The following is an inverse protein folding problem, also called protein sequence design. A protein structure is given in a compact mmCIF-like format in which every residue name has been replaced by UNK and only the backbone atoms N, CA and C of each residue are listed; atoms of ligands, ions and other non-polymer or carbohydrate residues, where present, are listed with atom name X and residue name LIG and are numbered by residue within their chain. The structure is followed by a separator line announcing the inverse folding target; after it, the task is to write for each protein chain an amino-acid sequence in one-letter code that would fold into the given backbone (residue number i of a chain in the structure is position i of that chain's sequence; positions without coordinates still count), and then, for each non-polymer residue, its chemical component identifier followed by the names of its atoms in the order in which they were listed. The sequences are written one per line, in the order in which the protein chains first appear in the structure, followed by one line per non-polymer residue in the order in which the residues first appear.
data_IF_024910950273
#
_entry.id   IF_024910950273
#
_cell.length_a   1.000
_cell.length_b   1.000
_cell.length_c   1.000
_cell.angle_alpha   90.00
_cell.angle_beta   90.00
_cell.angle_gamma   90.00
#
_symmetry.space_group_name_H-M   'P 1'
#
loop_
_entity.id
_entity.type
_entity.pdbx_description
1 polymer ?
#
# COMPACT_ATOMS: atom_id res chain seq x y z
N UNK A 1 -2.89 -3.73 15.18
CA UNK A 1 -2.61 -4.55 13.93
C UNK A 1 -2.31 -3.70 12.92
N UNK A 2 -3.38 -2.64 11.98
CA UNK A 2 -3.51 -2.15 11.39
C UNK A 2 -2.55 -1.15 11.19
N UNK A 3 -2.03 -0.54 12.24
CA UNK A 3 -0.71 0.44 12.42
C UNK A 3 0.07 -0.03 12.01
N UNK A 4 0.61 -1.45 12.09
CA UNK A 4 1.55 -1.99 11.76
C UNK A 4 1.37 -2.27 10.09
N UNK A 5 0.56 -2.71 9.86
CA UNK A 5 0.42 -2.92 8.27
C UNK A 5 1.03 -1.56 7.46
N UNK A 6 0.06 -0.44 8.04
CA UNK A 6 0.45 0.52 7.14
C UNK A 6 1.90 1.11 7.51
N UNK A 7 2.51 0.95 8.90
CA UNK A 7 3.85 1.14 8.45
C UNK A 7 4.80 0.61 7.93
N UNK A 8 4.41 -0.66 7.41
CA UNK A 8 5.04 -1.94 6.85
C UNK A 8 5.07 -1.15 5.37
N UNK A 9 4.04 -0.82 4.93
CA UNK A 9 3.53 -0.01 3.50
C UNK A 9 4.05 1.43 3.44
N UNK A 10 4.67 2.29 4.42
CA UNK A 10 5.09 2.95 3.85
C UNK A 10 6.53 3.18 3.96
N UNK A 11 7.02 1.94 5.34
CA UNK A 11 8.69 1.40 4.65
C UNK A 11 9.16 0.80 4.03
N UNK A 12 8.20 -0.02 2.79
CA UNK A 12 8.67 -0.23 1.79
C UNK A 12 8.39 0.42 0.69
N UNK A 13 8.01 2.02 0.66
CA UNK A 13 7.99 2.67 -0.11
C UNK A 13 7.43 2.63 -1.77
N UNK A 14 6.58 1.74 -1.28
CA UNK A 14 4.94 1.37 -2.57
C UNK A 14 3.80 1.11 -1.97
N UNK A 15 2.90 1.52 -3.00
CA UNK A 15 1.71 1.77 -2.53
C UNK A 15 0.87 0.03 -2.78
N UNK A 16 1.46 -0.89 -3.20
CA UNK A 16 1.34 -2.08 -3.26
C UNK A 16 2.51 -3.10 -2.90
N UNK A 17 3.18 -3.33 -1.51
CA UNK A 17 4.41 -4.06 -1.27
C UNK A 17 4.60 -5.69 -1.17
N UNK A 18 3.26 -6.37 -1.56
CA UNK A 18 2.64 -7.68 -1.29
C UNK A 18 2.79 -8.09 -2.83
N UNK A 19 3.98 -9.83 -2.64
CA UNK A 19 4.80 -10.43 -3.67
C UNK A 19 4.70 -11.61 -3.02
N UNK A 20 4.05 -12.59 -3.79
CA UNK A 20 3.04 -12.57 -5.02
C UNK A 20 1.82 -11.68 -4.48
N UNK A 21 1.02 -10.95 -5.69
CA UNK A 21 -0.21 -9.90 -5.64
C UNK A 21 -1.02 -10.74 -5.28
N UNK A 22 -2.20 -10.37 -4.54
CA UNK A 22 -3.24 -11.24 -4.33
C UNK A 22 -4.36 -12.14 -5.75
N UNK A 23 -4.86 -12.84 -5.70
CA UNK A 23 -5.04 -13.68 -6.94
C UNK A 23 -6.46 -12.66 -7.15
N UNK A 24 -6.61 -12.33 -6.86
CA UNK A 24 -8.16 -11.21 -7.61
C UNK A 24 -7.48 -9.64 -7.95
N UNK A 25 -6.37 -9.56 -7.84
CA UNK A 25 -5.49 -8.19 -8.11
C UNK A 25 -4.34 -8.80 -9.56
N UNK A 26 -4.24 -8.51 -10.79
CA UNK A 26 -3.41 -8.34 -12.10
C UNK A 26 -2.71 -7.42 -11.74
N UNK A 27 -0.91 -7.53 -11.49
CA UNK A 27 -0.30 -6.22 -11.58
C UNK A 27 0.89 -6.51 -12.87
N UNK A 28 1.37 -5.40 -13.61
CA UNK A 28 2.43 -5.58 -14.71
C UNK A 28 3.09 -4.94 -13.76
N UNK A 29 4.45 -5.81 -13.30
CA UNK A 29 5.34 -5.39 -12.56
C UNK A 29 6.11 -4.07 -12.87
N UNK A 30 6.08 -4.01 -14.30
CA UNK A 30 7.65 -2.68 -14.50
C UNK A 30 6.63 -1.25 -14.74
N UNK A 31 5.37 -1.37 -14.81
CA UNK A 31 4.60 -0.30 -14.50
C UNK A 31 4.56 0.08 -13.26
N UNK A 32 4.21 -1.03 -12.00
CA UNK A 32 4.34 -1.17 -10.99
C UNK A 32 5.11 -0.46 -10.46
N UNK A 33 6.41 -0.94 -10.48
CA UNK A 33 8.11 -0.01 -10.04
C UNK A 33 8.10 1.02 -10.06
N UNK A 34 7.24 1.91 -11.49
CA UNK A 34 7.80 3.39 -11.91
C UNK A 34 6.31 4.09 -11.49
N UNK A 35 5.67 4.05 -11.16
CA UNK A 35 4.39 4.95 -10.68
C UNK A 35 3.55 4.11 -9.26
N UNK A 36 4.16 3.14 -8.83
CA UNK A 36 3.12 2.71 -7.20
C UNK A 36 4.08 3.00 -6.31
N UNK A 37 5.20 3.79 -6.56
CA UNK A 37 6.46 4.13 -5.55
C UNK A 37 5.98 5.30 -4.66
N UNK A 38 5.84 5.00 -3.51
CA UNK A 38 5.79 6.43 -2.39
C UNK A 38 7.25 7.02 -2.03
N UNK A 39 7.43 8.44 -2.71
CA UNK A 39 8.23 9.03 -2.93
C UNK A 39 8.56 9.90 -1.82
N UNK A 40 7.39 10.05 -1.13
CA UNK A 40 7.57 11.02 0.23
C UNK A 40 6.41 10.17 1.35
N UNK A 41 6.60 10.70 2.59
CA UNK A 41 5.43 10.17 3.86
C UNK A 41 4.33 11.54 3.63
N UNK A 42 2.93 10.93 2.79
CA UNK A 42 2.27 11.73 2.68
C UNK A 42 1.50 12.81 4.09
N UNK A 43 1.02 13.27 4.05
CA UNK A 43 0.48 14.23 5.57
C UNK A 43 -0.33 12.85 6.12
N UNK A 44 -1.16 13.50 4.74
CA UNK A 44 -2.68 12.21 5.37
C UNK A 44 -2.96 10.96 4.20
N UNK A 45 -2.97 9.94 4.66
CA UNK A 45 -3.10 8.53 3.95
C UNK A 45 -4.67 8.06 4.11
N UNK A 46 -5.36 8.14 2.84
CA UNK A 46 -6.78 7.35 2.52
C UNK A 46 -6.18 6.08 2.39
N UNK A 47 -6.99 5.23 2.37
CA UNK A 47 -6.97 4.31 1.93
C UNK A 47 -9.09 3.39 2.16
N UNK A 48 -9.19 3.14 1.14
CA UNK A 48 -10.70 1.90 0.88
C UNK A 48 -10.28 0.78 2.08
N UNK A 49 -11.36 -0.26 2.30
CA UNK A 49 -11.23 -1.70 2.87
C UNK A 49 -12.39 -1.86 3.10
N UNK A 50 -12.88 -3.07 3.27
CA UNK A 50 -13.76 -4.11 4.05
C UNK A 50 -13.15 -3.96 5.21
N UNK A 51 -12.55 -3.54 6.07
CA UNK A 51 -11.94 -3.64 7.57
C UNK A 51 -13.20 -2.48 7.76
N UNK A 52 -12.91 -2.73 9.19
CA UNK A 52 -13.77 -1.78 10.34
C UNK A 52 -13.07 -0.28 10.00
N UNK A 53 -14.09 1.00 9.70
CA UNK A 53 -13.43 2.22 9.83
C UNK A 53 -12.94 2.66 11.10
N UNK A 54 -11.22 3.27 10.72
CA UNK A 54 -10.93 3.74 11.70
C UNK A 54 -9.91 4.91 11.35
N UNK A 55 -9.63 5.81 12.59
CA UNK A 55 -8.67 6.75 12.16
C UNK A 55 -7.30 6.31 13.23
N UNK A 56 -6.54 6.85 12.77
CA UNK A 56 -4.91 6.83 13.31
C UNK A 56 -4.10 8.14 13.15
#
# INVERSE_FOLDING_TARGET
RMCRLIRHLFQQHSFYPLIPPNESVSIEYEQAIEYAKIDSLPHLFITSSDLRPFIK
#
